data_IF_836084741967
#
_entry.id   IF_836084741967
#
_cell.length_a   1.000
_cell.length_b   1.000
_cell.length_c   1.000
_cell.angle_alpha   90.00
_cell.angle_beta   90.00
_cell.angle_gamma   90.00
#
_symmetry.space_group_name_H-M   'P 1'
#
loop_
_entity.id
_entity.type
_entity.pdbx_description
1 polymer ?
#
# COMPACT_ATOMS: atom_id res chain seq x y z
N UNK A 1 -3.04 17.14 6.96
CA UNK A 1 -3.53 16.13 7.88
C UNK A 1 -3.55 15.05 7.86
N UNK A 2 -3.24 14.53 6.16
CA UNK A 2 -2.71 13.37 6.03
C UNK A 2 -1.65 12.90 5.58
N UNK A 3 -0.92 13.76 5.67
CA UNK A 3 0.83 13.51 5.12
C UNK A 3 1.54 13.88 6.27
N UNK A 4 1.37 14.02 7.07
CA UNK A 4 2.80 14.00 8.14
C UNK A 4 3.00 12.84 8.58
N UNK A 5 4.15 12.18 7.71
CA UNK A 5 5.06 10.95 8.47
C UNK A 5 5.70 11.41 9.47
N UNK A 6 5.84 12.19 10.77
CA UNK A 6 6.40 12.61 11.59
C UNK A 6 5.12 13.08 12.59
N UNK A 7 5.43 12.61 14.28
CA UNK A 7 4.06 12.70 15.17
C UNK A 7 4.40 13.86 15.89
N UNK A 8 5.41 14.73 16.12
CA UNK A 8 5.54 15.70 16.15
C UNK A 8 5.22 16.87 15.18
N UNK A 9 5.51 17.00 14.00
CA UNK A 9 4.65 17.61 13.32
C UNK A 9 3.50 17.61 13.22
N UNK A 10 2.83 16.50 12.97
CA UNK A 10 1.45 15.92 12.62
C UNK A 10 0.88 16.87 14.44
N UNK A 11 1.50 16.87 15.24
CA UNK A 11 1.08 17.13 16.98
C UNK A 11 0.97 18.85 16.84
N UNK A 12 2.07 19.20 16.53
CA UNK A 12 2.06 21.31 15.66
C UNK A 12 0.91 21.60 15.19
N UNK A 13 0.84 20.64 13.90
CA UNK A 13 -0.02 21.10 12.92
C UNK A 13 -1.92 20.67 13.45
N UNK A 14 -2.11 19.91 14.59
CA UNK A 14 -3.38 19.75 14.87
C UNK A 14 -3.51 21.06 15.96
N UNK A 15 -2.92 20.75 16.77
CA UNK A 15 -2.78 22.25 17.88
C UNK A 15 -2.82 23.46 17.41
N UNK A 16 -2.20 23.72 16.23
CA UNK A 16 -2.36 25.15 15.59
C UNK A 16 -3.94 25.19 14.97
N UNK A 17 -4.22 24.00 14.57
CA UNK A 17 -5.77 23.87 13.33
C UNK A 17 -7.10 24.28 15.07
N UNK A 18 -6.80 23.46 15.78
CA UNK A 18 -7.70 23.41 17.29
C UNK A 18 -7.69 24.45 17.55
N UNK A 19 -6.60 25.05 17.82
CA UNK A 19 -7.19 26.89 18.60
C UNK A 19 -8.01 28.05 17.35
N UNK A 20 -7.93 27.64 16.13
CA UNK A 20 -9.00 28.01 15.04
C UNK A 20 -9.79 28.16 14.74
N UNK A 21 -10.88 27.06 16.25
CA UNK A 21 -11.92 26.56 15.57
C UNK A 21 -12.65 26.78 16.91
N UNK A 22 -14.13 27.37 16.85
CA UNK A 22 -14.94 27.87 18.30
C UNK A 22 -15.14 27.14 19.03
N UNK A 23 -15.96 25.51 18.41
CA UNK A 23 -16.82 24.65 18.70
C UNK A 23 -15.59 23.24 18.59
N UNK A 24 -14.69 22.76 19.33
CA UNK A 24 -13.95 21.71 20.07
C UNK A 24 -14.40 20.35 19.98
N UNK A 25 -15.78 20.16 20.07
CA UNK A 25 -16.22 19.06 20.29
C UNK A 25 -15.73 17.90 19.41
N UNK A 26 -16.06 18.06 17.71
CA UNK A 26 -15.53 17.36 16.72
C UNK A 26 -14.32 17.02 16.29
N UNK A 27 -13.59 17.61 16.94
CA UNK A 27 -11.70 17.76 16.40
C UNK A 27 -11.41 16.93 17.63
N UNK A 28 -11.83 17.13 18.95
CA UNK A 28 -11.62 16.45 20.35
C UNK A 28 -11.80 14.90 19.94
N UNK A 29 -12.97 14.74 19.43
CA UNK A 29 -13.57 13.25 19.48
C UNK A 29 -12.86 12.88 18.29
N UNK A 30 -12.46 13.44 17.01
CA UNK A 30 -11.57 12.27 15.96
C UNK A 30 -10.34 12.57 16.48
N UNK A 31 -9.63 13.20 17.68
CA UNK A 31 -8.25 13.07 18.17
C UNK A 31 -8.22 12.34 18.83
N UNK A 32 -8.82 11.93 19.74
CA UNK A 32 -9.41 10.45 20.29
C UNK A 32 -8.99 9.36 19.34
N UNK A 33 -8.84 9.57 17.93
CA UNK A 33 -9.08 7.71 17.21
C UNK A 33 -7.91 8.27 16.64
N UNK A 34 -6.66 9.57 16.69
CA UNK A 34 -6.01 9.42 15.53
C UNK A 34 -4.98 8.33 14.90
N UNK A 35 -4.47 7.43 15.92
CA UNK A 35 -3.98 6.07 15.83
C UNK A 35 -4.94 5.33 14.48
N UNK A 36 -6.43 5.64 14.16
CA UNK A 36 -7.07 4.92 13.12
C UNK A 36 -6.98 5.68 12.23
N UNK A 37 -6.00 6.96 11.92
CA UNK A 37 -6.62 7.92 10.71
C UNK A 37 -5.16 8.49 10.15
N UNK A 38 -4.53 9.02 11.22
CA UNK A 38 -3.15 9.62 10.93
C UNK A 38 -2.45 9.39 10.41
N UNK A 39 -2.13 9.41 9.31
CA UNK A 39 -0.85 8.28 8.73
C UNK A 39 0.48 8.18 9.25
N UNK A 40 1.21 9.00 10.18
CA UNK A 40 2.14 8.78 11.01
C UNK A 40 2.08 7.99 12.46
N UNK A 41 0.64 7.90 12.45
CA UNK A 41 0.38 6.91 13.58
C UNK A 41 -0.27 5.35 13.13
N UNK A 42 -0.65 5.66 11.46
CA UNK A 42 -1.08 4.39 10.51
C UNK A 42 0.41 3.70 10.40
N UNK A 43 1.45 4.28 10.28
CA UNK A 43 2.45 3.84 9.45
C UNK A 43 2.64 2.62 9.13
N UNK A 44 2.70 2.05 11.03
CA UNK A 44 3.01 0.78 11.12
C UNK A 44 2.33 0.09 11.76
N UNK A 45 0.79 0.34 11.19
CA UNK A 45 -0.43 -0.88 11.22
C UNK A 45 -0.41 -1.39 10.07
N UNK A 46 -0.26 -3.08 10.42
CA UNK A 46 -0.39 -3.69 8.90
C UNK A 46 -1.82 -3.27 8.41
N UNK A 47 -1.87 -3.14 6.89
CA UNK A 47 -3.36 -2.27 6.54
C UNK A 47 -3.94 -3.29 5.13
N UNK A 48 -3.05 -4.22 4.96
CA UNK A 48 -3.14 -4.99 3.73
C UNK A 48 -3.29 -3.65 2.29
N UNK A 49 -2.66 -2.21 2.46
CA UNK A 49 -2.70 -1.54 1.31
C UNK A 49 -3.73 -0.93 1.41
N UNK A 50 -4.77 -1.08 2.05
CA UNK A 50 -6.16 -0.51 2.44
C UNK A 50 -5.95 0.88 2.85
N UNK A 51 -6.08 2.26 2.33
CA UNK A 51 -6.18 3.26 3.24
C UNK A 51 -7.88 3.13 4.34
N UNK A 52 -8.08 3.62 5.67
CA UNK A 52 -8.53 3.03 6.66
C UNK A 52 -10.59 3.62 5.76
N UNK A 53 -10.10 4.82 5.04
CA UNK A 53 -11.14 5.18 4.44
C UNK A 53 -11.61 5.14 3.02
N UNK A 54 -10.85 4.17 2.37
CA UNK A 54 -10.77 4.06 0.74
C UNK A 54 -12.08 2.90 0.77
N UNK A 55 -12.31 2.03 1.47
CA UNK A 55 -13.73 1.72 1.70
C UNK A 55 -14.88 2.29 1.31
N UNK A 56 -15.15 3.35 2.32
CA UNK A 56 -15.92 4.43 2.77
C UNK A 56 -16.03 5.29 1.50
N UNK A 57 -15.15 5.88 0.79
CA UNK A 57 -14.71 6.53 -0.25
C UNK A 57 -15.23 6.15 -1.37
N UNK A 58 -14.66 5.18 -2.03
CA UNK A 58 -15.41 3.95 -2.94
C UNK A 58 -16.72 4.02 -2.87
N UNK A 59 -17.53 3.55 -1.38
CA UNK A 59 -18.56 3.46 -1.50
C UNK A 59 -19.73 4.83 -1.87
N UNK A 60 -19.17 5.93 -0.92
CA UNK A 60 -19.76 6.93 -1.20
C UNK A 60 -19.20 7.78 -2.50
N UNK A 61 -18.67 7.11 -3.09
CA UNK A 61 -18.31 7.67 -4.44
C UNK A 61 -19.14 6.96 -5.19
N UNK A 62 -19.62 5.86 -5.20
CA UNK A 62 -20.37 4.90 -5.96
C UNK A 62 -22.03 5.59 -5.83
N UNK A 63 -22.06 6.02 -4.44
CA UNK A 63 -23.72 6.59 -4.40
C UNK A 63 -23.52 7.91 -4.57
N UNK A 64 -22.67 9.06 -4.85
CA UNK A 64 -22.54 10.08 -4.90
C UNK A 64 -23.58 10.38 -6.19
N UNK A 65 -23.90 9.92 -7.20
CA UNK A 65 -24.72 9.50 -8.31
C UNK A 65 -26.10 9.49 -7.93
N UNK A 66 -26.43 8.95 -7.03
CA UNK A 66 -27.97 8.19 -6.71
C UNK A 66 -28.45 9.51 -5.13
N UNK A 67 -27.73 10.37 -4.53
CA UNK A 67 -27.83 11.43 -3.73
C UNK A 67 -28.58 12.61 -4.01
N UNK A 68 -28.94 12.47 -5.19
CA UNK A 68 -29.45 13.84 -5.48
C UNK A 68 -30.84 14.55 -5.24
N UNK A 69 -30.79 15.27 -4.36
CA UNK A 69 -31.85 16.59 -3.77
C UNK A 69 -33.03 15.70 -4.47
N UNK A 70 -33.23 15.61 -5.48
CA UNK A 70 -34.89 15.50 -6.01
C UNK A 70 -34.95 14.18 -6.57
N UNK A 71 -34.27 12.41 -5.18
CA UNK A 71 -34.91 11.73 -5.06
C UNK A 71 -35.43 11.36 -4.33
N UNK A 72 -36.79 10.74 -4.47
CA UNK A 72 -37.64 10.20 -3.38
C UNK A 72 -36.81 9.22 -2.63
N UNK A 73 -37.07 8.78 -1.37
CA UNK A 73 -36.50 7.81 -0.24
C UNK A 73 -36.59 5.97 -1.06
N UNK A 74 -38.13 5.82 -1.34
CA UNK A 74 -38.03 4.62 -2.61
C UNK A 74 -37.19 4.63 -3.92
N UNK A 75 -36.67 5.56 -4.38
CA UNK A 75 -36.09 5.59 -5.48
C UNK A 75 -34.65 5.57 -5.27
N UNK A 76 -33.91 6.13 -4.00
CA UNK A 76 -32.74 5.84 -2.99
C UNK A 76 -32.65 4.63 -2.73
N UNK A 77 -33.43 3.56 -1.99
CA UNK A 77 -33.34 2.08 -1.47
C UNK A 77 -33.17 1.45 -2.65
N UNK A 78 -34.00 1.94 -3.87
CA UNK A 78 -33.59 0.68 -5.15
C UNK A 78 -32.35 1.02 -5.68
N UNK A 79 -31.84 2.03 -5.85
CA UNK A 79 -30.69 2.60 -6.21
C UNK A 79 -29.42 1.79 -5.28
N UNK A 80 -29.33 1.94 -4.19
CA UNK A 80 -28.61 1.77 -3.27
C UNK A 80 -28.47 -0.06 -3.15
N UNK A 81 -29.69 -0.87 -2.97
CA UNK A 81 -29.64 -2.17 -3.27
C UNK A 81 -28.98 -2.95 -5.20
N UNK A 82 -29.13 -1.91 -5.63
CA UNK A 82 -28.86 -2.38 -6.89
C UNK A 82 -26.98 -2.08 -7.08
N UNK A 83 -26.56 -1.08 -6.02
CA UNK A 83 -25.09 -0.68 -5.83
C UNK A 83 -24.62 -1.69 -5.21
N UNK A 84 -25.07 -2.29 -4.63
CA UNK A 84 -24.77 -3.63 -3.33
C UNK A 84 -24.79 -4.16 -3.99
N UNK A 85 -25.87 -4.67 -4.76
CA UNK A 85 -25.97 -6.31 -6.23
C UNK A 85 -24.54 -5.85 -6.74
N UNK A 86 -24.44 -4.86 -7.22
CA UNK A 86 -23.41 -4.57 -8.37
C UNK A 86 -22.20 -4.70 -7.60
N UNK A 87 -20.99 -4.53 -6.32
CA UNK A 87 -20.68 -4.81 -5.90
C UNK A 87 -20.05 -6.05 -5.24
N UNK A 88 -21.12 -6.54 -4.79
CA UNK A 88 -21.60 -7.84 -4.92
C UNK A 88 -20.76 -9.23 -5.89
N UNK A 89 -21.18 -8.76 -7.07
CA UNK A 89 -21.66 -9.27 -8.42
C UNK A 89 -19.68 -8.80 -8.49
N UNK A 90 -19.31 -8.08 -8.33
CA UNK A 90 -17.91 -7.62 -9.02
C UNK A 90 -17.07 -8.70 -8.00
N UNK A 91 -16.75 -8.39 -6.80
CA UNK A 91 -15.98 -9.54 -5.69
C UNK A 91 -16.38 -11.09 -6.03
N UNK A 92 -17.52 -11.31 -6.30
CA UNK A 92 -17.63 -12.04 -7.13
C UNK A 92 -17.03 -12.90 -8.62
N UNK A 93 -16.78 -11.85 -9.30
CA UNK A 93 -16.24 -11.62 -10.35
C UNK A 93 -14.79 -11.90 -9.90
N UNK A 94 -14.58 -10.76 -9.48
CA UNK A 94 -12.76 -11.35 -8.76
C UNK A 94 -12.42 -12.60 -8.23
N UNK A 95 -13.47 -13.40 -7.80
CA UNK A 95 -13.41 -14.78 -6.71
C UNK A 95 -13.10 -15.35 -7.82
N UNK A 96 -13.57 -15.29 -9.04
CA UNK A 96 -13.75 -16.63 -10.01
C UNK A 96 -12.26 -15.81 -10.90
N UNK A 97 -12.17 -15.03 -11.06
CA UNK A 97 -10.60 -14.93 -11.19
C UNK A 97 -10.06 -15.24 -10.98
N UNK A 98 -9.87 -14.99 -9.53
CA UNK A 98 -8.81 -15.66 -8.45
C UNK A 98 -8.47 -16.90 -8.74
N UNK A 99 -9.40 -17.54 -9.64
CA UNK A 99 -9.13 -19.34 -9.76
C UNK A 99 -8.02 -19.47 -10.91
N UNK A 100 -8.27 -18.27 -11.87
CA UNK A 100 -7.04 -18.24 -12.76
C UNK A 100 -5.63 -18.34 -12.46
N UNK A 101 -4.81 -19.57 -12.96
CA UNK A 101 -3.36 -19.19 -12.70
C UNK A 101 -2.68 -17.71 -13.06
N UNK A 102 -2.15 -17.36 -11.82
CA UNK A 102 -1.31 -15.72 -12.42
C UNK A 102 -0.71 -15.94 -13.44
N UNK A 103 -1.20 -14.88 -14.15
CA UNK A 103 -0.37 -14.69 -15.58
C UNK A 103 1.21 -14.16 -15.14
N UNK A 104 2.07 -14.47 -15.07
CA UNK A 104 3.51 -14.75 -15.21
C UNK A 104 4.14 -13.71 -16.17
N UNK A 105 4.46 -12.60 -15.83
CA UNK A 105 5.42 -11.93 -17.16
C UNK A 105 6.52 -12.15 -17.43
N UNK A 106 7.13 -12.46 -16.32
CA UNK A 106 8.56 -12.94 -16.04
C UNK A 106 8.77 -14.28 -15.67
N UNK A 107 10.27 -15.30 -16.12
CA UNK A 107 10.63 -16.44 -15.41
C UNK A 107 11.55 -16.75 -14.63
N UNK A 108 11.68 -15.03 -13.39
CA UNK A 108 12.91 -15.68 -12.70
C UNK A 108 12.58 -16.38 -11.51
N UNK A 109 13.60 -16.72 -10.85
CA UNK A 109 13.42 -18.34 -10.20
C UNK A 109 12.57 -17.59 -8.79
N UNK A 110 12.63 -16.07 -8.32
CA UNK A 110 11.74 -15.45 -7.20
C UNK A 110 10.41 -15.57 -7.52
N UNK A 111 9.55 -15.15 -8.76
CA UNK A 111 8.63 -14.98 -9.53
C UNK A 111 8.18 -16.48 -9.66
N UNK A 112 9.10 -17.47 -10.19
CA UNK A 112 8.13 -18.59 -10.06
C UNK A 112 7.89 -19.10 -8.39
N UNK A 113 8.68 -19.09 -7.52
CA UNK A 113 8.54 -19.29 -6.13
C UNK A 113 7.20 -18.79 -5.80
N UNK A 114 7.62 -16.93 -6.08
CA UNK A 114 6.65 -16.70 -5.33
C UNK A 114 4.69 -16.81 -6.38
N UNK A 115 4.36 -17.03 -7.81
CA UNK A 115 3.52 -17.80 -8.19
C UNK A 115 3.00 -19.21 -7.58
N UNK A 116 3.73 -19.71 -6.97
CA UNK A 116 3.17 -20.96 -6.80
C UNK A 116 2.96 -20.87 -4.57
N UNK A 117 3.46 -19.71 -4.04
CA UNK A 117 2.86 -19.54 -2.22
C UNK A 117 1.87 -18.41 -2.55
N UNK A 118 2.25 -17.34 -3.43
CA UNK A 118 1.18 -16.62 -3.11
C UNK A 118 -0.24 -16.29 -3.23
N UNK A 119 -1.32 -15.95 -2.99
CA UNK A 119 -2.63 -15.67 -3.86
C UNK A 119 -2.67 -14.59 -4.70
N UNK A 120 -3.50 -14.98 -5.82
CA UNK A 120 -3.62 -14.36 -7.03
C UNK A 120 -3.12 -12.77 -6.87
N UNK A 121 -3.51 -12.18 -5.78
CA UNK A 121 -3.51 -10.76 -5.80
C UNK A 121 -2.38 -10.23 -5.33
N UNK A 122 -1.99 -10.75 -4.36
CA UNK A 122 -0.67 -10.63 -3.46
C UNK A 122 1.06 -10.91 -4.64
N UNK A 123 0.41 -11.80 -5.58
CA UNK A 123 1.81 -12.10 -6.30
C UNK A 123 1.55 -11.25 -7.96
N UNK A 124 0.23 -10.36 -7.90
CA UNK A 124 -0.01 -9.22 -8.99
C UNK A 124 0.86 -8.37 -8.01
N UNK A 125 0.45 -7.92 -7.15
CA UNK A 125 1.11 -6.85 -6.28
C UNK A 125 2.66 -6.86 -6.02
N UNK A 126 3.16 -7.87 -5.72
CA UNK A 126 4.99 -8.66 -5.97
C UNK A 126 5.29 -8.39 -7.19
N UNK A 127 4.06 -9.14 -8.48
CA UNK A 127 5.42 -8.82 -9.91
C UNK A 127 5.13 -7.54 -9.88
N UNK A 128 4.43 -6.78 -9.94
CA UNK A 128 3.97 -5.17 -10.05
C UNK A 128 5.44 -4.50 -9.31
N UNK A 129 5.54 -4.72 -8.08
CA UNK A 129 6.94 -4.17 -7.14
C UNK A 129 8.33 -4.80 -7.84
N UNK A 130 8.42 -6.32 -8.25
CA UNK A 130 9.38 -6.90 -8.55
C UNK A 130 10.01 -6.27 -10.30
N UNK A 131 8.98 -5.87 -10.83
CA UNK A 131 9.24 -5.48 -12.45
C UNK A 131 9.83 -3.76 -12.10
N UNK A 132 9.11 -2.47 -11.02
CA UNK A 132 9.83 -1.65 -10.59
C UNK A 132 11.03 -1.86 -9.75
N UNK A 133 11.28 -3.17 -9.49
CA UNK A 133 13.10 -3.37 -9.14
C UNK A 133 13.75 -3.59 -9.99
N UNK A 134 13.43 -3.68 -11.47
CA UNK A 134 14.81 -4.00 -12.58
C UNK A 134 14.97 -2.67 -13.00
N UNK A 135 13.95 -1.71 -13.00
CA UNK A 135 14.32 -0.11 -13.46
C UNK A 135 14.65 0.84 -12.26
N UNK A 136 15.20 0.17 -10.79
CA UNK A 136 16.13 0.58 -9.74
C UNK A 136 17.67 0.91 -10.29
N UNK A 137 17.89 2.19 -10.15
CA UNK A 137 19.49 2.30 -9.65
C UNK A 137 19.71 2.18 -8.17
N UNK A 138 20.42 2.25 -8.34
CA UNK A 138 21.43 1.76 -6.84
C UNK A 138 22.81 2.42 -6.66
N UNK A 139 22.94 3.20 -5.34
CA UNK A 139 24.30 3.72 -4.88
C UNK A 139 24.46 2.81 -3.53
N UNK A 140 25.67 2.56 -3.46
CA UNK A 140 26.30 1.11 -2.20
C UNK A 140 26.95 2.34 -1.16
N UNK A 141 26.63 2.53 0.05
CA UNK A 141 27.56 2.57 0.92
C UNK A 141 28.17 1.84 1.73
N UNK A 142 29.95 2.18 1.64
CA UNK A 142 30.74 1.98 2.04
C UNK A 142 30.60 1.19 3.56
N UNK A 143 30.67 -0.38 4.02
CA UNK A 143 30.92 -1.15 4.69
C UNK A 143 29.64 -1.39 5.70
N UNK A 144 28.36 -0.91 5.19
CA UNK A 144 27.05 -1.24 6.18
C UNK A 144 26.20 -1.91 5.62
N UNK A 145 26.53 -2.49 4.64
CA UNK A 145 25.50 -3.56 3.72
C UNK A 145 23.83 -2.18 3.50
N UNK A 146 24.39 -0.72 3.28
CA UNK A 146 23.45 0.30 2.64
C UNK A 146 23.45 0.99 2.04
N UNK A 147 22.35 0.52 1.39
CA UNK A 147 22.01 1.73 -0.09
C UNK A 147 20.82 2.86 -0.29
N UNK A 148 21.57 3.11 -1.44
CA UNK A 148 20.19 4.37 -1.60
C UNK A 148 19.25 3.84 -3.01
N UNK A 149 18.58 3.61 -2.88
CA UNK A 149 17.62 2.92 -4.41
C UNK A 149 16.64 4.18 -4.61
N UNK A 150 16.97 4.38 -6.28
CA UNK A 150 15.92 5.33 -6.73
C UNK A 150 15.51 4.39 -7.97
N UNK A 151 14.19 4.72 -7.59
CA UNK A 151 13.29 3.98 -9.02
C UNK A 151 12.70 5.06 -10.05
N UNK A 152 13.38 4.40 -10.93
CA UNK A 152 12.37 4.99 -12.72
C UNK A 152 11.38 5.30 -12.98
N UNK A 153 10.47 6.35 -12.95
CA UNK A 153 9.10 6.31 -13.40
C UNK A 153 9.15 6.72 -14.48
N UNK A 154 8.66 5.10 -15.26
CA UNK A 154 8.38 4.95 -16.96
C UNK A 154 6.69 5.92 -17.00
N UNK A 155 6.13 6.83 -16.19
CA UNK A 155 5.15 7.10 -16.78
C UNK A 155 5.36 8.66 -16.49
N UNK A 156 6.24 9.15 -16.91
CA UNK A 156 6.14 10.67 -16.42
C UNK A 156 7.49 10.94 -16.83
N UNK A 157 8.13 11.48 -17.83
CA UNK A 157 9.54 12.12 -18.47
C UNK A 157 10.75 11.40 -17.85
N UNK A 158 11.04 9.87 -17.83
CA UNK A 158 12.08 9.58 -17.07
C UNK A 158 12.43 10.04 -16.37
N UNK A 159 11.92 10.70 -15.25
CA UNK A 159 11.89 10.86 -14.08
C UNK A 159 12.18 10.02 -12.90
N UNK A 160 12.81 10.30 -11.90
CA UNK A 160 13.07 9.06 -10.69
C UNK A 160 12.38 9.47 -9.16
N UNK A 161 12.09 8.55 -8.74
CA UNK A 161 11.12 8.68 -7.29
C UNK A 161 12.49 9.21 -6.09
N UNK A 162 12.09 9.68 -5.49
CA UNK A 162 12.98 10.13 -4.35
C UNK A 162 13.68 8.72 -3.68
N UNK A 163 14.87 9.29 -3.27
CA UNK A 163 15.90 8.12 -2.94
C UNK A 163 15.62 7.74 -1.54
N UNK A 164 15.53 6.09 -1.54
CA UNK A 164 15.44 5.47 -0.44
C UNK A 164 16.45 5.03 -0.06
N UNK A 165 16.07 4.63 1.42
CA UNK A 165 17.53 4.11 2.19
C UNK A 165 17.10 2.72 2.81
N UNK A 166 17.81 1.58 2.37
CA UNK A 166 17.22 0.07 2.46
C UNK A 166 19.09 -0.01 2.83
N UNK A 167 18.78 -1.06 4.28
CA UNK A 167 19.41 -1.82 5.13
C UNK A 167 19.46 -3.29 4.03
N UNK A 168 20.50 -3.85 3.74
CA UNK A 168 20.53 -4.98 4.18
C UNK A 168 21.04 -6.34 4.68
N UNK A 169 20.60 -7.32 5.09
CA UNK A 169 21.32 -8.11 6.11
C UNK A 169 21.47 -9.33 5.27
N UNK A 170 22.63 -9.52 4.89
CA UNK A 170 23.06 -10.79 3.93
C UNK A 170 23.01 -11.89 4.52
N UNK A 171 22.71 -12.19 6.10
CA UNK A 171 23.19 -13.65 7.00
C UNK A 171 22.15 -14.20 7.05
N UNK A 172 20.43 -12.71 7.30
CA UNK A 172 19.29 -13.19 7.43
C UNK A 172 18.26 -13.32 6.31
N UNK A 173 19.48 -12.59 5.02
CA UNK A 173 18.13 -12.69 3.69
C UNK A 173 17.35 -11.41 3.88
N UNK A 174 17.47 -10.58 4.60
CA UNK A 174 16.75 -9.31 5.04
C UNK A 174 16.99 -8.29 3.96
N UNK A 175 16.03 -7.47 3.64
CA UNK A 175 16.12 -5.90 3.62
C UNK A 175 15.03 -5.01 4.06
N UNK A 176 16.11 -4.12 4.95
CA UNK A 176 14.72 -3.26 5.85
C UNK A 176 14.73 -1.81 5.18
N UNK A 177 13.63 -1.30 4.04
CA UNK A 177 13.77 -0.42 3.32
C UNK A 177 12.87 1.30 3.73
N UNK A 178 13.65 2.41 3.91
CA UNK A 178 12.48 3.35 4.62
C UNK A 178 11.36 3.78 4.26
N UNK A 179 11.18 3.13 2.98
CA UNK A 179 9.34 3.33 2.83
C UNK A 179 8.73 2.59 3.53
N UNK A 180 9.05 1.73 4.56
CA UNK A 180 7.96 1.21 4.89
C UNK A 180 6.53 0.35 4.91
N UNK A 181 7.08 -0.20 3.59
CA UNK A 181 5.43 -0.40 2.61
C UNK A 181 5.73 -1.96 3.40
N UNK A 182 6.51 -2.78 3.33
CA UNK A 182 6.68 -4.49 3.95
C UNK A 182 5.95 -4.14 5.61
N UNK A 183 5.83 -3.55 6.64
CA UNK A 183 4.99 -2.90 7.82
C UNK A 183 3.72 -3.05 7.46
N UNK A 184 3.17 -2.32 5.96
CA UNK A 184 2.00 -1.49 5.91
C UNK A 184 1.20 -2.37 5.04
N UNK A 185 1.58 -3.27 4.03
CA UNK A 185 1.35 -4.06 3.16
C UNK A 185 1.52 -5.50 3.29
N UNK A 186 2.94 -6.24 3.87
CA UNK A 186 3.69 -7.30 3.70
C UNK A 186 4.43 -7.97 2.71
N UNK A 187 4.62 -6.65 1.73
CA UNK A 187 4.82 -7.24 0.33
C UNK A 187 6.09 -6.02 0.53
N UNK A 188 7.16 -6.68 -0.11
CA UNK A 188 8.35 -6.46 -0.56
C UNK A 188 8.28 -5.01 -0.94
N UNK A 189 8.53 -3.86 -1.20
CA UNK A 189 8.96 -3.09 -2.14
C UNK A 189 9.94 -3.13 -3.16
N UNK A 190 10.06 -2.48 -3.78
CA UNK A 190 10.73 -2.52 -5.53
C UNK A 190 12.31 -2.36 -4.76
N UNK A 191 12.36 -0.88 -3.96
CA UNK A 191 13.65 -0.77 -3.54
C UNK A 191 14.44 -1.67 -2.61
N UNK A 192 13.69 -2.93 -1.74
CA UNK A 192 13.59 -3.70 -1.21
C UNK A 192 14.22 -4.92 -1.98
N UNK A 193 13.52 -4.79 -3.03
CA UNK A 193 13.86 -6.36 -3.56
C UNK A 193 15.03 -6.17 -4.68
N UNK A 194 15.20 -5.27 -5.12
CA UNK A 194 16.64 -4.19 -5.43
C UNK A 194 18.10 -4.70 -4.39
N UNK A 195 17.90 -4.56 -3.34
CA UNK A 195 18.77 -5.31 -2.58
C UNK A 195 19.03 -6.71 -2.59
N UNK A 196 17.58 -6.86 -2.34
CA UNK A 196 17.96 -8.48 -2.35
C UNK A 196 18.23 -9.05 -3.46
N UNK A 197 18.37 -9.02 -4.73
CA UNK A 197 18.71 -8.52 -6.70
C UNK A 197 20.42 -8.48 -5.79
N UNK A 198 20.91 -7.27 -5.63
CA UNK A 198 22.24 -6.88 -5.39
C UNK A 198 23.23 -7.73 -4.04
N UNK A 199 22.34 -8.50 -3.49
CA UNK A 199 23.03 -9.59 -2.29
C UNK A 199 22.89 -10.55 -2.66
N UNK A 200 22.37 -10.83 -3.79
CA UNK A 200 22.19 -12.24 -5.19
C UNK A 200 21.12 -13.24 -4.48
N UNK A 201 20.38 -12.55 -3.79
CA UNK A 201 19.45 -13.36 -3.01
C UNK A 201 18.63 -13.90 -4.31
N UNK A 202 18.21 -14.83 -5.07
CA UNK A 202 17.38 -14.77 -6.29
C UNK A 202 15.91 -15.50 -6.02
N UNK A 203 15.84 -16.21 -4.69
CA UNK A 203 14.79 -17.36 -3.82
C UNK A 203 14.17 -15.96 -2.91
N UNK A 204 12.39 -15.55 -2.92
CA UNK A 204 12.23 -15.49 -1.83
C UNK A 204 12.41 -15.96 -0.35
N UNK A 205 13.13 -15.15 0.68
CA UNK A 205 13.27 -15.92 1.69
C UNK A 205 12.31 -16.33 2.54
N UNK A 206 12.14 -17.56 3.38
CA UNK A 206 11.24 -17.93 3.88
C UNK A 206 10.60 -17.17 5.11
N UNK A 207 10.97 -16.06 5.91
CA UNK A 207 10.87 -15.24 6.53
C UNK A 207 9.46 -14.26 5.83
N UNK A 208 9.65 -14.23 4.71
CA UNK A 208 8.74 -13.28 3.84
C UNK A 208 7.60 -14.26 3.91
N UNK A 209 6.13 -13.40 4.47
CA UNK A 209 5.01 -14.16 4.70
C UNK A 209 4.58 -14.74 3.04
N UNK A 210 3.95 -15.70 3.71
CA UNK A 210 3.77 -16.51 2.23
C UNK A 210 2.23 -16.43 2.12
N UNK A 211 1.52 -15.96 3.15
CA UNK A 211 0.31 -16.05 3.17
C UNK A 211 -0.36 -14.66 4.60
N UNK A 212 -1.55 -14.26 3.79
CA UNK A 212 -1.67 -13.02 4.33
C UNK A 212 -2.82 -13.43 5.45
N UNK A 213 -3.02 -14.28 6.43
CA UNK A 213 -4.24 -14.00 7.27
C UNK A 213 -5.28 -13.03 7.20
#
# INVERSE_FOLDING_TARGET
MYGFEDKAAFQEAFDIMRCKVHKKTWLDSIYKVKEKWAECYVRDVFSLGVRNTQLSESFNNALKNHLKSDFDIVRFLKNFERTVQEKRRKELDEFESRKKMPRRQMSTPMLVQASQVYTLVIFEAFQSEYERSMAACARVFDGDNKYAIALGSLRDNLSFEDERIVIGDPLNQKASCSCGMFNRTGILCAHGLKVLDLMNIKILPTHYPKEMD
#
